data_IF_929337093348
#
_entry.id   IF_929337093348
#
_cell.length_a   1.000
_cell.length_b   1.000
_cell.length_c   1.000
_cell.angle_alpha   90.00
_cell.angle_beta   90.00
_cell.angle_gamma   90.00
#
_symmetry.space_group_name_H-M   'P 1'
#
loop_
_entity.id
_entity.type
_entity.pdbx_description
1 polymer ?
#
# COMPACT_ATOMS: atom_id res chain seq x y z
N UNK A 1 71.57 57.02 -18.28
CA UNK A 1 70.58 55.75 -18.32
C UNK A 1 69.50 55.73 -17.70
N UNK A 2 68.30 55.93 -17.95
CA UNK A 2 67.27 56.19 -17.25
C UNK A 2 66.28 54.81 -17.20
N UNK A 3 66.11 54.56 -15.67
CA UNK A 3 65.57 53.07 -15.43
C UNK A 3 63.87 53.50 -15.10
N UNK A 4 63.47 52.67 -16.33
CA UNK A 4 61.90 52.87 -16.21
C UNK A 4 61.38 52.01 -15.66
N UNK A 5 60.81 52.56 -13.85
CA UNK A 5 60.12 51.63 -13.25
C UNK A 5 58.45 51.04 -14.32
N UNK A 6 58.80 50.42 -14.63
CA UNK A 6 57.64 49.54 -15.31
C UNK A 6 56.61 49.32 -13.81
N UNK A 7 55.39 49.64 -13.59
CA UNK A 7 54.87 50.20 -12.37
C UNK A 7 53.55 48.65 -12.95
N UNK A 8 54.03 47.90 -12.16
CA UNK A 8 52.95 46.47 -12.33
C UNK A 8 51.56 47.08 -11.56
N UNK A 9 50.93 47.32 -12.28
CA UNK A 9 49.23 47.51 -11.93
C UNK A 9 48.77 46.69 -11.60
N UNK A 10 48.76 46.39 -10.02
CA UNK A 10 47.87 45.24 -9.56
C UNK A 10 46.42 45.71 -9.29
N UNK A 11 45.39 44.85 -9.95
CA UNK A 11 44.29 44.59 -10.47
C UNK A 11 43.94 44.22 -9.74
N UNK A 12 43.31 45.22 -8.71
CA UNK A 12 42.57 45.02 -7.66
C UNK A 12 41.02 44.72 -7.84
N UNK A 13 41.14 42.74 -7.94
CA UNK A 13 39.53 42.71 -7.96
C UNK A 13 38.68 42.92 -7.13
N UNK A 14 37.54 43.60 -7.25
CA UNK A 14 36.78 43.81 -6.64
C UNK A 14 35.82 42.22 -7.04
N UNK A 15 34.97 41.41 -6.24
CA UNK A 15 33.65 40.69 -6.60
C UNK A 15 32.77 41.34 -6.90
N UNK A 16 32.34 40.84 -7.99
CA UNK A 16 31.12 41.21 -9.04
C UNK A 16 29.82 41.19 -8.22
N UNK A 17 30.11 40.45 -7.25
CA UNK A 17 28.64 39.86 -6.27
C UNK A 17 29.00 40.23 -4.66
N UNK A 18 28.59 40.53 -3.85
CA UNK A 18 28.18 40.86 -2.39
C UNK A 18 28.41 39.52 -1.88
N UNK A 19 28.83 38.29 -2.13
CA UNK A 19 28.44 36.78 -1.67
C UNK A 19 29.68 36.23 -1.52
N UNK A 20 29.88 35.60 -0.30
CA UNK A 20 31.42 34.43 -0.40
C UNK A 20 31.08 33.42 -1.49
N UNK A 21 32.46 33.24 -2.06
CA UNK A 21 32.30 32.04 -2.55
C UNK A 21 31.82 30.62 -2.32
N UNK A 22 31.24 30.32 -0.95
CA UNK A 22 31.01 29.17 -0.48
C UNK A 22 29.42 29.47 -0.59
N UNK A 23 28.75 30.73 -0.50
CA UNK A 23 27.52 30.40 -0.71
C UNK A 23 27.20 30.71 -2.04
N UNK A 24 27.67 30.97 -2.91
CA UNK A 24 27.59 31.31 -4.27
C UNK A 24 27.76 29.96 -5.13
N UNK A 25 28.63 28.73 -4.01
CA UNK A 25 29.08 27.43 -4.76
C UNK A 25 27.20 26.38 -4.00
N UNK A 26 27.18 26.84 -2.84
CA UNK A 26 25.90 26.09 -2.18
C UNK A 26 24.56 26.84 -3.53
N UNK A 27 24.88 28.16 -4.11
CA UNK A 27 23.37 28.21 -4.78
C UNK A 27 23.79 27.84 -6.18
N UNK A 28 24.91 27.55 -6.61
CA UNK A 28 24.91 26.85 -7.74
C UNK A 28 24.50 25.22 -7.85
N UNK A 29 24.87 24.77 -6.50
CA UNK A 29 24.63 22.96 -5.84
C UNK A 29 23.26 22.93 -6.18
N UNK A 30 22.14 24.16 -5.29
CA UNK A 30 20.95 23.91 -5.01
C UNK A 30 19.97 24.27 -6.62
N UNK A 31 20.52 25.15 -7.42
CA UNK A 31 20.44 25.07 -8.23
C UNK A 31 20.20 23.49 -9.43
N UNK A 32 20.95 23.06 -9.34
CA UNK A 32 20.80 21.38 -10.02
C UNK A 32 19.90 20.66 -8.56
N UNK A 33 19.76 20.69 -8.11
CA UNK A 33 18.97 20.10 -7.26
C UNK A 33 17.49 20.31 -7.03
N UNK A 34 17.29 21.64 -7.70
CA UNK A 34 15.85 22.50 -8.17
C UNK A 34 15.38 21.49 -9.52
N UNK A 35 16.25 21.97 -10.55
CA UNK A 35 15.96 21.08 -11.59
C UNK A 35 15.91 19.74 -11.95
N UNK A 36 16.49 18.92 -10.17
CA UNK A 36 16.46 17.34 -10.52
C UNK A 36 14.68 17.28 -9.87
N UNK A 37 14.60 17.83 -9.11
CA UNK A 37 13.44 17.78 -8.40
C UNK A 37 12.22 18.22 -9.02
N UNK A 38 12.39 19.27 -9.54
CA UNK A 38 11.37 20.04 -10.48
C UNK A 38 10.71 19.23 -12.22
N UNK A 39 11.90 18.35 -12.28
CA UNK A 39 11.83 17.60 -13.54
C UNK A 39 10.93 16.24 -13.17
N UNK A 40 11.32 15.46 -11.76
CA UNK A 40 10.82 14.91 -11.28
C UNK A 40 8.89 14.94 -11.05
N UNK A 41 8.71 16.15 -10.24
CA UNK A 41 7.43 16.67 -10.19
C UNK A 41 6.78 16.65 -11.09
N UNK A 42 7.27 17.06 -12.03
CA UNK A 42 6.83 17.86 -13.62
C UNK A 42 6.57 16.34 -14.58
N UNK A 43 7.47 15.22 -14.24
CA UNK A 43 7.03 14.02 -14.86
C UNK A 43 5.58 13.14 -13.65
N UNK A 44 5.61 13.03 -12.68
CA UNK A 44 4.69 12.85 -11.81
C UNK A 44 3.26 13.26 -12.51
N UNK A 45 3.33 14.88 -12.62
CA UNK A 45 2.31 15.84 -12.91
C UNK A 45 1.82 15.01 -14.63
N UNK A 46 2.51 15.00 -15.66
CA UNK A 46 2.31 14.11 -16.75
C UNK A 46 1.56 12.56 -17.07
N UNK A 47 2.21 12.17 -16.16
CA UNK A 47 2.11 10.36 -15.82
C UNK A 47 0.66 10.75 -15.06
N UNK A 48 0.51 11.56 -14.27
CA UNK A 48 -0.77 11.33 -13.74
C UNK A 48 -1.70 11.85 -14.49
N UNK A 49 -1.93 12.99 -14.91
CA UNK A 49 -3.13 13.40 -16.08
C UNK A 49 -2.86 12.95 -17.32
N UNK A 50 -1.78 11.99 -17.89
CA UNK A 50 -2.43 11.13 -19.12
C UNK A 50 -2.50 9.88 -18.74
N UNK A 51 -2.47 9.28 -17.39
CA UNK A 51 -3.01 8.18 -17.31
C UNK A 51 -4.45 8.27 -17.38
N UNK A 52 -5.23 7.07 -17.99
CA UNK A 52 -7.02 6.54 -17.75
C UNK A 52 -7.51 6.73 -16.31
N UNK A 53 -6.73 6.41 -15.27
CA UNK A 53 -7.12 6.55 -13.85
C UNK A 53 -5.76 6.48 -13.28
N UNK A 54 -5.93 7.24 -11.56
CA UNK A 54 -4.66 7.43 -11.38
C UNK A 54 -5.39 6.96 -9.57
N UNK A 55 -4.82 6.42 -8.41
CA UNK A 55 -4.94 6.05 -7.25
C UNK A 55 -5.71 7.21 -6.84
N UNK A 56 -6.71 7.15 -5.69
CA UNK A 56 -7.13 8.32 -4.68
C UNK A 56 -5.94 7.55 -3.52
N UNK A 57 -5.29 8.97 -2.55
CA UNK A 57 -4.45 8.44 -1.30
C UNK A 57 -5.05 7.46 -0.77
N UNK A 58 -6.35 7.15 -0.12
CA UNK A 58 -6.90 6.25 0.90
C UNK A 58 -6.94 4.55 0.06
N UNK A 59 -6.83 4.70 -1.16
CA UNK A 59 -6.85 3.34 -2.59
C UNK A 59 -5.18 3.00 -2.01
N UNK A 60 -4.39 3.39 -1.76
CA UNK A 60 -2.79 3.30 -1.76
C UNK A 60 -2.47 3.08 -0.24
N UNK A 61 -3.46 3.25 0.47
CA UNK A 61 -2.70 3.38 2.00
C UNK A 61 -2.15 4.65 2.24
N UNK A 62 -2.31 5.67 2.22
CA UNK A 62 -2.05 7.43 2.31
C UNK A 62 -2.99 7.66 3.06
N UNK A 63 -2.09 8.38 4.38
CA UNK A 63 -3.17 8.29 5.52
C UNK A 63 -2.48 10.39 5.19
N UNK A 64 -3.33 11.32 5.63
CA UNK A 64 -3.32 12.10 5.15
C UNK A 64 -3.05 13.06 6.58
N UNK A 65 -3.35 12.84 7.46
CA UNK A 65 -2.98 13.35 8.61
C UNK A 65 -1.45 12.98 9.37
N UNK A 66 -1.07 11.68 8.43
CA UNK A 66 0.32 11.54 9.27
C UNK A 66 1.20 12.53 8.23
N UNK A 67 0.90 12.82 7.03
CA UNK A 67 1.52 13.75 5.81
C UNK A 67 1.78 14.93 6.65
N UNK A 68 0.53 15.68 7.26
CA UNK A 68 0.45 16.45 7.92
C UNK A 68 1.30 17.06 9.02
N UNK A 69 1.16 16.23 9.48
CA UNK A 69 1.87 16.00 10.92
C UNK A 69 3.35 15.74 10.77
N UNK A 70 3.94 15.15 9.58
CA UNK A 70 5.35 15.41 9.19
C UNK A 70 5.68 16.41 8.67
N UNK A 71 4.90 17.01 8.04
CA UNK A 71 5.43 18.52 7.17
C UNK A 71 5.26 19.58 8.19
N UNK A 72 4.57 19.16 9.40
CA UNK A 72 4.36 20.41 10.50
C UNK A 72 5.93 20.28 11.09
N UNK A 73 6.67 18.95 11.33
CA UNK A 73 7.65 18.64 11.96
C UNK A 73 8.69 19.40 11.44
N UNK A 74 8.58 19.23 10.12
CA UNK A 74 9.80 19.74 8.77
C UNK A 74 9.87 21.27 8.86
N UNK A 75 8.88 21.99 9.14
CA UNK A 75 8.50 23.53 9.31
C UNK A 75 9.38 23.78 10.63
N UNK A 76 9.08 22.94 11.78
CA UNK A 76 9.38 23.38 12.97
C UNK A 76 11.06 23.00 12.91
N UNK A 77 11.68 22.34 12.41
CA UNK A 77 13.29 22.03 12.05
C UNK A 77 13.62 23.07 11.58
N UNK A 78 13.09 23.78 10.50
CA UNK A 78 13.69 24.81 9.72
C UNK A 78 13.54 25.77 10.42
N UNK A 79 12.47 26.18 11.76
CA UNK A 79 13.13 27.03 12.34
C UNK A 79 14.12 27.01 13.70
N UNK A 80 14.08 25.88 14.17
CA UNK A 80 15.29 25.55 14.97
C UNK A 80 16.56 25.93 14.67
N UNK A 81 17.16 25.52 12.85
CA UNK A 81 18.09 26.01 12.18
C UNK A 81 18.34 27.40 11.87
N UNK A 82 17.26 28.08 11.64
CA UNK A 82 17.30 29.95 11.71
C UNK A 82 18.22 30.06 13.18
N UNK A 83 17.04 29.44 14.40
CA UNK A 83 17.85 29.72 15.93
C UNK A 83 19.04 29.29 16.36
N UNK A 84 19.54 28.04 15.75
CA UNK A 84 21.31 27.69 15.95
C UNK A 84 21.96 28.93 14.69
N UNK A 85 21.71 29.17 13.96
CA UNK A 85 22.27 30.32 13.02
C UNK A 85 22.41 31.83 13.99
N UNK A 86 21.53 31.96 14.52
CA UNK A 86 21.74 33.63 15.00
C UNK A 86 22.28 33.16 16.69
N UNK A 87 22.10 31.75 17.48
CA UNK A 87 22.90 31.21 18.63
C UNK A 87 24.52 31.57 18.42
N UNK A 88 25.13 31.09 17.28
CA UNK A 88 26.21 30.55 16.50
C UNK A 88 26.67 32.38 16.33
N UNK A 89 25.80 33.29 15.71
CA UNK A 89 26.31 34.60 15.62
C UNK A 89 26.67 35.17 16.32
N UNK A 90 25.84 34.91 17.52
CA UNK A 90 26.19 35.87 19.16
C UNK A 90 26.95 35.14 19.48
N UNK A 91 27.77 34.12 19.37
CA UNK A 91 28.96 33.75 19.98
C UNK A 91 28.63 32.45 20.74
N UNK A 92 26.71 32.44 21.30
CA UNK A 92 26.29 31.16 22.15
C UNK A 92 26.33 29.71 22.05
N UNK A 93 27.99 29.06 21.95
CA UNK A 93 27.72 28.24 21.00
C UNK A 93 26.57 26.72 21.92
N UNK A 94 26.72 27.05 23.18
CA UNK A 94 26.26 26.09 23.80
C UNK A 94 24.28 26.08 23.22
N UNK A 95 23.73 27.10 23.43
CA UNK A 95 22.34 27.51 22.26
C UNK A 95 22.73 26.83 21.10
N UNK A 96 23.37 27.00 19.86
CA UNK A 96 23.50 26.45 18.93
C UNK A 96 23.62 24.84 18.78
N UNK A 97 24.66 24.82 19.77
CA UNK A 97 24.21 22.75 19.47
C UNK A 97 23.11 22.87 19.76
N UNK A 98 22.33 23.05 21.25
CA UNK A 98 21.23 22.68 21.48
C UNK A 98 20.20 22.52 20.20
N UNK A 99 20.02 23.66 19.35
CA UNK A 99 18.98 24.10 18.40
C UNK A 99 19.81 23.35 16.99
N UNK A 100 21.23 23.08 17.25
CA UNK A 100 21.15 22.15 15.78
C UNK A 100 20.96 20.21 16.00
N UNK A 101 21.17 20.24 17.65
CA UNK A 101 20.40 18.86 18.14
C UNK A 101 18.63 18.64 18.05
N UNK A 102 18.35 19.58 18.22
CA UNK A 102 16.71 20.05 18.17
C UNK A 102 16.29 19.66 16.36
N UNK A 103 17.30 20.23 15.51
CA UNK A 103 16.84 20.15 14.02
C UNK A 103 16.97 18.50 13.64
N UNK A 104 18.18 18.24 14.29
CA UNK A 104 18.86 16.52 13.93
C UNK A 104 17.29 15.50 14.87
N UNK A 105 16.72 16.24 15.80
CA UNK A 105 16.10 15.24 16.74
C UNK A 105 15.01 15.36 15.80
N UNK A 106 14.15 16.40 15.19
CA UNK A 106 13.04 16.52 14.46
C UNK A 106 13.12 15.72 13.07
N UNK A 107 14.30 16.05 12.52
CA UNK A 107 14.42 15.14 10.97
C UNK A 107 14.70 13.67 11.40
N UNK A 108 15.38 13.26 12.49
CA UNK A 108 15.10 11.35 12.62
C UNK A 108 13.57 11.48 13.04
N UNK A 109 13.01 12.00 13.74
CA UNK A 109 11.15 11.91 13.45
C UNK A 109 10.40 12.12 12.58
N UNK A 110 10.99 12.67 11.68
CA UNK A 110 10.38 12.93 10.32
C UNK A 110 10.69 11.44 8.81
N UNK A 111 11.68 11.16 9.39
CA UNK A 111 12.54 9.77 8.70
C UNK A 111 11.49 8.71 9.10
N UNK A 112 11.73 8.83 10.39
CA UNK A 112 11.16 7.33 11.05
C UNK A 112 9.52 7.25 10.74
N UNK A 113 8.99 8.61 11.01
CA UNK A 113 7.37 8.60 10.32
C UNK A 113 7.59 7.87 8.92
N UNK A 114 8.10 8.17 7.98
CA UNK A 114 8.44 7.87 6.23
C UNK A 114 8.56 6.58 6.32
N UNK A 115 9.82 5.74 7.27
CA UNK A 115 9.81 4.69 7.27
C UNK A 115 8.74 3.70 8.05
N UNK A 116 7.87 4.28 8.67
CA UNK A 116 6.59 3.19 8.90
C UNK A 116 5.57 3.37 7.92
N UNK A 117 5.57 4.45 7.20
CA UNK A 117 4.61 4.63 6.23
C UNK A 117 4.91 3.60 5.02
N UNK A 118 6.63 3.44 4.40
CA UNK A 118 7.09 2.71 3.62
C UNK A 118 6.60 1.45 4.32
N UNK A 119 7.05 0.71 5.38
CA UNK A 119 6.57 -0.63 6.03
C UNK A 119 4.90 -0.58 5.77
N UNK A 120 4.41 -0.10 6.23
CA UNK A 120 3.14 -0.12 5.70
C UNK A 120 2.63 -0.71 4.63
N UNK A 121 3.03 0.52 3.66
CA UNK A 121 3.09 -0.08 1.93
C UNK A 121 3.75 -1.45 1.51
N UNK A 122 4.62 -1.85 2.11
CA UNK A 122 4.79 -3.04 1.66
C UNK A 122 4.66 -4.09 2.72
N UNK A 123 3.83 -4.01 3.68
CA UNK A 123 3.16 -4.99 4.48
C UNK A 123 2.31 -5.29 3.61
N UNK A 124 1.66 -4.07 2.93
CA UNK A 124 -0.14 -4.33 1.93
C UNK A 124 0.70 -5.05 -0.04
N UNK A 125 1.60 -5.15 0.04
CA UNK A 125 2.26 -6.11 -1.26
C UNK A 125 2.07 -4.50 -2.27
N UNK A 126 2.56 -3.12 -1.76
CA UNK A 126 2.42 -2.04 -2.83
C UNK A 126 4.21 -1.86 -3.17
N UNK A 127 4.67 -2.42 -3.74
CA UNK A 127 6.01 -2.17 -4.18
C UNK A 127 6.26 -1.23 -5.72
N UNK A 128 7.50 -0.66 -5.69
CA UNK A 128 7.88 0.51 -6.96
C UNK A 128 7.65 -0.56 -8.28
N UNK A 129 7.84 -1.60 -8.33
CA UNK A 129 7.54 -2.76 -9.20
C UNK A 129 7.78 -4.06 -8.87
N UNK A 130 7.45 -4.57 -10.18
CA UNK A 130 7.04 -6.02 -9.82
C UNK A 130 8.80 -6.79 -10.01
N UNK A 131 8.82 -8.09 -9.34
CA UNK A 131 7.93 -9.25 -9.50
C UNK A 131 7.15 -9.31 -7.98
N UNK A 132 7.53 -8.05 -6.81
CA UNK A 132 6.82 -7.93 -5.83
C UNK A 132 5.78 -7.36 -5.30
N UNK A 133 5.30 -6.26 -6.30
CA UNK A 133 4.48 -5.62 -6.78
C UNK A 133 2.58 -6.72 -6.28
N UNK A 134 2.06 -6.67 -5.47
CA UNK A 134 0.75 -7.40 -5.71
C UNK A 134 -0.57 -6.67 -6.86
N UNK A 135 -0.28 -5.00 -7.06
CA UNK A 135 -0.90 -4.55 -7.74
C UNK A 135 -1.01 -5.11 -9.62
N UNK A 136 -2.62 -5.06 -9.78
CA UNK A 136 -2.91 -5.00 -11.10
C UNK A 136 -3.77 -3.94 -11.54
N UNK A 137 -3.49 -3.88 -12.95
CA UNK A 137 -3.93 -2.74 -13.71
C UNK A 137 -5.48 -3.21 -14.23
N UNK A 138 -6.04 -4.25 -14.09
CA UNK A 138 -6.91 -4.32 -14.66
C UNK A 138 -7.48 -5.95 -13.82
N UNK A 139 -8.77 -5.98 -13.51
CA UNK A 139 -9.28 -7.74 -13.19
C UNK A 139 -9.51 -8.50 -14.61
N UNK A 140 -8.31 -9.14 -14.88
CA UNK A 140 -8.45 -10.13 -15.72
C UNK A 140 -7.81 -11.32 -15.67
N UNK A 141 -7.62 -12.83 -16.48
CA UNK A 141 -7.17 -13.66 -16.17
C UNK A 141 -5.97 -14.29 -15.73
N UNK A 142 -4.93 -13.14 -15.56
CA UNK A 142 -3.78 -12.84 -15.45
C UNK A 142 -3.78 -12.84 -13.76
N UNK A 143 -4.50 -11.51 -13.57
CA UNK A 143 -5.19 -11.31 -12.09
C UNK A 143 -5.76 -12.45 -11.37
N UNK A 144 -6.62 -13.15 -11.71
CA UNK A 144 -7.59 -13.99 -11.34
C UNK A 144 -7.03 -15.71 -11.03
N UNK A 145 -5.91 -15.47 -12.24
CA UNK A 145 -4.83 -17.03 -11.98
C UNK A 145 -4.02 -16.50 -10.54
N UNK A 146 -3.40 -15.11 -10.30
CA UNK A 146 -2.53 -15.30 -9.05
C UNK A 146 -3.47 -14.89 -7.96
N UNK A 147 -4.60 -14.39 -8.01
CA UNK A 147 -5.48 -14.80 -6.76
C UNK A 147 -5.17 -16.07 -6.32
N UNK A 148 -5.81 -17.31 -7.10
CA UNK A 148 -5.86 -18.16 -6.98
C UNK A 148 -4.63 -18.98 -6.63
N UNK A 149 -3.66 -18.62 -7.43
CA UNK A 149 -2.41 -19.54 -6.99
C UNK A 149 -2.30 -19.11 -6.12
N UNK A 150 -2.36 -18.16 -5.39
CA UNK A 150 -1.56 -17.04 -3.77
C UNK A 150 -2.70 -17.96 -2.93
N UNK A 151 -4.00 -18.23 -2.89
CA UNK A 151 -5.01 -19.18 -1.88
C UNK A 151 -4.04 -20.41 -1.70
N UNK A 152 -3.82 -20.90 -3.28
CA UNK A 152 -3.96 -22.00 -2.86
C UNK A 152 -1.93 -22.50 -2.23
N UNK A 153 -1.11 -21.72 -2.28
CA UNK A 153 0.13 -21.56 -1.71
C UNK A 153 -0.14 -21.31 -0.76
N UNK A 154 -1.04 -20.90 0.35
CA UNK A 154 -1.53 -20.94 1.31
C UNK A 154 -1.85 -21.68 1.83
N UNK A 155 -2.81 -22.61 1.26
CA UNK A 155 -3.15 -23.42 1.74
C UNK A 155 -2.44 -24.70 1.84
N UNK A 156 -1.18 -24.60 0.74
CA UNK A 156 -0.50 -25.75 0.81
C UNK A 156 1.04 -25.50 1.94
N UNK A 157 1.00 -24.71 2.38
CA UNK A 157 1.81 -24.20 3.29
C UNK A 157 0.93 -24.38 4.88
N UNK A 158 -0.25 -23.97 4.83
CA UNK A 158 -0.35 -24.20 6.43
C UNK A 158 -0.90 -25.47 6.69
N UNK A 159 -1.22 -26.51 5.64
CA UNK A 159 -1.48 -27.87 5.54
C UNK A 159 -0.06 -28.53 5.60
N UNK A 160 0.88 -28.31 5.34
CA UNK A 160 2.18 -28.64 5.46
C UNK A 160 2.74 -28.63 7.18
N UNK A 161 2.13 -27.66 7.11
CA UNK A 161 2.39 -27.42 8.97
C UNK A 161 1.95 -28.91 10.04
N UNK A 162 2.77 -29.70 10.84
CA UNK A 162 2.72 -30.85 11.25
C UNK A 162 1.43 -30.95 12.38
N UNK A 163 0.96 -29.46 13.07
CA UNK A 163 0.41 -29.72 14.37
C UNK A 163 -0.31 -28.02 13.96
N UNK A 164 -1.62 -27.47 12.81
CA UNK A 164 -1.48 -26.28 13.15
C UNK A 164 -2.38 -25.79 14.17
N UNK A 165 -2.05 -24.58 14.32
CA UNK A 165 -2.63 -24.11 15.68
C UNK A 165 -3.77 -23.40 15.45
N UNK A 166 -4.59 -23.23 16.37
CA UNK A 166 -6.13 -22.71 16.41
C UNK A 166 -6.18 -21.93 15.16
N UNK A 167 -5.36 -20.79 15.34
CA UNK A 167 -5.53 -19.68 14.11
C UNK A 167 -4.80 -20.18 12.56
N UNK A 168 -4.13 -20.82 12.68
CA UNK A 168 -4.14 -21.53 11.73
C UNK A 168 -4.76 -22.17 10.45
N UNK A 169 -6.21 -23.33 11.94
CA UNK A 169 -6.57 -24.11 11.52
C UNK A 169 -7.88 -23.14 10.62
N UNK A 170 -8.32 -21.96 10.96
CA UNK A 170 -8.96 -20.78 10.86
C UNK A 170 -8.58 -20.49 9.55
N UNK A 171 -7.85 -20.23 9.71
CA UNK A 171 -6.39 -19.64 8.01
C UNK A 171 -6.98 -20.78 6.95
N UNK A 172 -6.64 -21.85 7.27
CA UNK A 172 -6.81 -23.07 6.50
C UNK A 172 -8.56 -23.41 6.28
N UNK A 173 -9.41 -23.14 6.92
CA UNK A 173 -10.75 -23.24 7.11
C UNK A 173 -10.97 -21.75 5.88
N UNK A 174 -11.00 -20.97 5.87
CA UNK A 174 -11.12 -19.49 5.48
C UNK A 174 -10.62 -19.50 3.77
N UNK A 175 -9.08 -20.00 3.61
CA UNK A 175 -8.93 -20.57 2.87
C UNK A 175 -9.49 -21.28 1.77
N UNK A 176 -9.59 -22.43 2.64
CA UNK A 176 -10.56 -23.53 1.85
C UNK A 176 -11.33 -23.12 1.34
N UNK A 177 -12.38 -22.46 1.78
CA UNK A 177 -13.87 -22.13 1.35
C UNK A 177 -13.60 -21.06 0.25
N UNK A 178 -12.72 -20.39 0.11
CA UNK A 178 -12.60 -18.70 -0.55
C UNK A 178 -12.00 -19.64 -2.05
N UNK A 179 -11.33 -21.16 -2.13
CA UNK A 179 -10.90 -21.31 -3.36
C UNK A 179 -11.45 -22.41 -3.81
N UNK A 180 -12.57 -23.29 -2.89
CA UNK A 180 -14.22 -23.72 -3.35
C UNK A 180 -15.11 -23.25 -4.00
N UNK A 181 -15.32 -22.32 -3.18
CA UNK A 181 -16.70 -21.48 -3.72
C UNK A 181 -16.16 -19.90 -4.15
N UNK A 182 -15.33 -19.42 -4.48
CA UNK A 182 -15.47 -18.19 -4.53
C UNK A 182 -14.48 -17.84 -5.79
N UNK A 183 -13.04 -18.40 -6.25
CA UNK A 183 -12.31 -18.35 -7.02
C UNK A 183 -12.23 -19.71 -7.89
N UNK A 184 -13.18 -20.27 -8.42
CA UNK A 184 -13.45 -21.37 -8.97
C UNK A 184 -13.34 -21.47 -9.66
N UNK A 185 -12.10 -22.62 -10.21
CA UNK A 185 -11.95 -23.13 -11.54
C UNK A 185 -12.77 -22.88 -13.18
N UNK A 186 -14.07 -23.03 -13.14
CA UNK A 186 -15.58 -23.09 -13.34
C UNK A 186 -15.40 -21.59 -14.32
N UNK A 187 -15.65 -20.81 -13.38
CA UNK A 187 -16.08 -19.30 -13.12
C UNK A 187 -14.86 -18.33 -13.74
N UNK A 188 -13.38 -18.97 -13.69
CA UNK A 188 -12.29 -18.24 -14.51
C UNK A 188 -12.35 -19.08 -16.24
N UNK A 189 -12.59 -20.40 -16.21
CA UNK A 189 -13.15 -20.75 -17.71
C UNK A 189 -13.98 -19.84 -17.92
N UNK A 190 -15.22 -19.18 -17.54
CA UNK A 190 -16.51 -18.51 -18.10
C UNK A 190 -15.94 -17.24 -18.37
N UNK A 191 -14.93 -16.98 -17.45
CA UNK A 191 -14.33 -15.81 -17.82
C UNK A 191 -13.55 -15.76 -19.22
N UNK A 192 -12.94 -17.03 -19.40
CA UNK A 192 -11.87 -16.70 -20.33
C UNK A 192 -12.48 -16.94 -22.01
N UNK A 193 -14.23 -16.92 -22.10
CA UNK A 193 -15.14 -16.84 -23.01
C UNK A 193 -14.88 -15.51 -23.76
N UNK A 194 -14.14 -14.26 -22.76
CA UNK A 194 -14.04 -13.31 -22.96
C UNK A 194 -15.86 -12.47 -23.17
N UNK A 195 -16.70 -12.92 -22.85
CA UNK A 195 -17.83 -12.33 -22.37
C UNK A 195 -18.38 -11.67 -21.60
N UNK A 196 -19.21 -10.82 -21.88
CA UNK A 196 -19.95 -9.65 -20.31
C UNK A 196 -19.71 -10.42 -19.17
N UNK A 197 -20.43 -11.42 -19.08
CA UNK A 197 -20.37 -12.78 -17.77
C UNK A 197 -19.18 -12.63 -17.18
N UNK A 198 -18.13 -12.94 -17.58
CA UNK A 198 -16.45 -13.37 -17.45
C UNK A 198 -16.37 -12.41 -16.72
N UNK A 199 -16.45 -10.90 -17.44
CA UNK A 199 -15.91 -9.74 -17.08
C UNK A 199 -16.37 -9.19 -15.54
N UNK A 200 -17.74 -9.28 -15.69
CA UNK A 200 -18.58 -9.79 -14.34
C UNK A 200 -18.05 -10.28 -13.21
N UNK A 201 -17.53 -11.46 -13.54
CA UNK A 201 -17.17 -12.18 -12.16
C UNK A 201 -15.60 -12.00 -11.81
N UNK A 202 -14.90 -11.42 -12.59
CA UNK A 202 -13.41 -10.79 -12.62
C UNK A 202 -13.92 -9.53 -11.78
N UNK A 203 -15.08 -8.71 -12.10
CA UNK A 203 -15.07 -7.79 -11.35
C UNK A 203 -15.51 -7.33 -10.10
N UNK A 204 -16.62 -8.82 -9.82
CA UNK A 204 -16.49 -9.29 -8.37
C UNK A 204 -15.50 -9.85 -7.76
N UNK A 205 -14.34 -10.93 -8.08
CA UNK A 205 -13.63 -10.49 -7.54
C UNK A 205 -12.36 -9.92 -6.96
N UNK A 206 -12.33 -8.62 -7.87
CA UNK A 206 -11.33 -7.77 -7.61
C UNK A 206 -11.97 -7.02 -6.27
N UNK A 207 -13.57 -6.33 -6.57
CA UNK A 207 -14.15 -5.77 -5.57
C UNK A 207 -14.10 -6.48 -4.58
N UNK A 208 -14.22 -7.66 -4.04
CA UNK A 208 -14.32 -8.72 -3.20
C UNK A 208 -12.76 -8.56 -2.28
N UNK A 209 -11.69 -8.54 -3.16
CA UNK A 209 -10.62 -7.96 -2.43
C UNK A 209 -9.63 -6.72 -1.84
N UNK A 210 -9.86 -5.99 -3.05
CA UNK A 210 -10.02 -4.57 -2.24
C UNK A 210 -10.87 -3.93 -3.30
N UNK A 211 -12.26 -3.60 -2.57
CA UNK A 211 -13.25 -2.84 -3.15
C UNK A 211 -12.86 -1.09 -3.55
N UNK A 212 -13.07 -0.56 -4.10
CA UNK A 212 -13.35 0.98 -4.23
C UNK A 212 -14.41 1.61 -3.93
N UNK A 213 -13.81 2.75 -2.99
CA UNK A 213 -14.83 3.54 -2.20
C UNK A 213 -16.16 4.16 -3.37
N UNK A 214 -16.37 4.36 -4.33
CA UNK A 214 -18.12 4.32 -4.65
C UNK A 214 -18.41 2.94 -4.46
N UNK A 215 -17.76 1.86 -4.77
CA UNK A 215 -18.41 0.68 -5.31
C UNK A 215 -18.98 0.02 -4.08
N UNK A 216 -18.14 0.65 -2.71
CA UNK A 216 -19.08 -0.66 -1.63
C UNK A 216 -19.83 -0.65 -1.11
N UNK A 217 -20.71 0.29 -1.51
CA UNK A 217 -22.29 0.42 -1.01
C UNK A 217 -22.88 -0.92 -1.62
N UNK A 218 -22.61 -0.80 -3.43
CA UNK A 218 -23.18 -1.62 -4.34
C UNK A 218 -22.83 -2.77 -4.11
N UNK A 219 -21.50 -3.14 -3.17
CA UNK A 219 -21.52 -4.56 -3.23
C UNK A 219 -21.85 -4.98 -2.28
N UNK A 220 -21.68 -4.62 -0.24
CA UNK A 220 -22.76 -4.94 -0.16
C UNK A 220 -24.07 -4.97 -0.40
N UNK A 221 -24.74 -4.30 -0.73
CA UNK A 221 -25.76 -4.29 -1.12
C UNK A 221 -26.87 -5.87 -2.20
N UNK A 222 -25.31 -6.01 -3.15
CA UNK A 222 -25.57 -7.22 -3.67
C UNK A 222 -24.98 -8.61 -2.79
N UNK A 223 -23.96 -8.61 -2.03
CA UNK A 223 -23.32 -9.54 -1.22
C UNK A 223 -24.60 -9.92 -0.08
N UNK A 224 -25.81 -9.05 0.04
CA UNK A 224 -26.25 -9.57 1.28
C UNK A 224 -27.66 -9.89 0.21
N UNK A 225 -27.94 -9.21 -0.84
CA UNK A 225 -28.60 -9.67 -1.76
C UNK A 225 -28.49 -11.48 -2.24
N UNK A 226 -27.50 -11.73 -2.63
CA UNK A 226 -27.20 -13.06 -2.86
C UNK A 226 -27.17 -14.59 -1.63
N UNK A 227 -26.55 -13.48 -0.58
CA UNK A 227 -26.97 -14.18 0.92
C UNK A 227 -28.45 -15.04 1.28
N UNK A 228 -28.98 -13.49 0.84
CA UNK A 228 -30.95 -13.92 0.99
C UNK A 228 -31.17 -15.44 0.00
N UNK A 229 -30.57 -14.45 -1.13
CA UNK A 229 -31.06 -15.83 -2.12
C UNK A 229 -30.64 -17.79 -1.31
N UNK A 230 -29.49 -17.43 -1.28
CA UNK A 230 -28.78 -18.82 -0.97
C UNK A 230 -29.29 -18.96 0.32
N UNK A 231 -29.58 -18.85 1.26
CA UNK A 231 -30.70 -18.74 2.52
C UNK A 231 -31.90 -19.52 2.30
N UNK A 232 -32.74 -18.93 1.32
CA UNK A 232 -33.92 -19.26 1.17
C UNK A 232 -34.01 -20.53 0.30
N UNK A 233 -32.78 -20.85 -1.16
CA UNK A 233 -32.40 -22.27 -1.36
C UNK A 233 -32.42 -23.12 -0.42
N UNK A 234 -30.89 -22.87 0.51
CA UNK A 234 -30.49 -23.96 1.62
C UNK A 234 -31.86 -24.33 2.33
N UNK A 235 -33.28 -23.79 2.91
CA UNK A 235 -34.07 -24.05 3.40
C UNK A 235 -35.33 -24.82 2.54
N UNK A 236 -35.19 -24.64 1.31
CA UNK A 236 -36.22 -25.03 0.20
C UNK A 236 -35.13 -26.54 -0.16
N UNK A 237 -34.24 -26.68 -0.03
CA UNK A 237 -33.54 -27.85 0.21
C UNK A 237 -33.18 -28.79 1.63
N UNK A 238 -33.44 -28.13 2.19
CA UNK A 238 -33.38 -28.80 3.71
C UNK A 238 -35.30 -29.21 4.05
N UNK A 239 -36.28 -28.61 3.31
CA UNK A 239 -37.29 -29.07 3.76
C UNK A 239 -37.87 -30.52 2.53
N UNK A 240 -36.56 -30.41 1.27
CA UNK A 240 -37.11 -31.47 0.48
C UNK A 240 -36.28 -32.76 1.27
N UNK A 241 -35.09 -32.45 2.03
CA UNK A 241 -33.84 -33.63 2.31
C UNK A 241 -34.98 -34.41 3.32
N UNK A 242 -35.70 -33.16 4.64
CA UNK A 242 -36.23 -33.94 5.56
C UNK A 242 -36.84 -35.16 5.30
N UNK A 243 -37.84 -34.91 4.62
CA UNK A 243 -38.77 -36.01 4.76
C UNK A 243 -37.79 -37.09 3.56
N UNK A 244 -36.94 -37.33 3.07
CA UNK A 244 -36.26 -38.36 2.55
C UNK A 244 -35.77 -38.85 3.13
N UNK A 245 -35.08 -38.11 4.34
CA UNK A 245 -34.04 -38.62 5.18
C UNK A 245 -34.96 -39.39 6.44
N UNK A 246 -36.30 -39.31 6.46
CA UNK A 246 -37.47 -40.12 7.36
C UNK A 246 -37.74 -41.43 6.92
N UNK A 247 -38.18 -41.04 5.57
CA UNK A 247 -38.31 -42.36 4.36
C UNK A 247 -37.14 -43.52 4.58
N UNK A 248 -35.91 -42.77 4.39
CA UNK A 248 -34.81 -43.97 4.50
C UNK A 248 -34.57 -44.37 5.61
N UNK A 249 -35.04 -44.11 6.66
CA UNK A 249 -34.75 -44.60 8.28
C UNK A 249 -35.98 -45.10 8.00
N UNK A 250 -37.24 -44.92 7.82
CA UNK A 250 -38.49 -45.66 7.81
C UNK A 250 -38.13 -47.70 6.88
N UNK A 251 -38.01 -47.00 5.88
CA UNK A 251 -37.65 -48.27 4.90
C UNK A 251 -36.55 -49.06 5.49
N UNK A 252 -35.40 -48.57 6.14
CA UNK A 252 -34.19 -49.28 6.70
C UNK A 252 -34.62 -50.04 7.90
N UNK A 253 -35.20 -49.86 8.80
CA UNK A 253 -36.31 -49.41 10.30
C UNK A 253 -37.35 -51.07 9.80
N UNK A 254 -37.86 -51.18 8.52
CA UNK A 254 -39.00 -52.50 8.40
C UNK A 254 -38.20 -54.14 7.91
N UNK A 255 -36.56 -53.67 7.99
CA UNK A 255 -36.07 -55.09 7.76
C UNK A 255 -36.35 -56.23 6.59
N UNK A 256 -37.08 -55.81 5.76
CA UNK A 256 -37.91 -56.81 4.94
C UNK A 256 -36.44 -56.62 3.70
N UNK A 257 -35.83 -57.63 3.53
CA UNK A 257 -35.29 -58.30 2.37
C UNK A 257 -36.01 -58.46 1.20
N UNK A 258 -36.48 -57.66 0.77
CA UNK A 258 -37.18 -58.18 -0.78
C UNK A 258 -36.36 -56.83 -1.45
N UNK A 259 -36.40 -57.40 -2.98
CA UNK A 259 -35.68 -57.07 -4.23
C UNK A 259 -36.23 -55.44 -4.34
N UNK A 260 -37.76 -55.31 -4.31
CA UNK A 260 -38.37 -54.34 -4.65
C UNK A 260 -38.09 -53.02 -3.41
N UNK A 261 -37.64 -52.99 -2.31
CA UNK A 261 -37.14 -52.83 -1.13
C UNK A 261 -36.06 -52.22 -1.17
N UNK A 262 -35.00 -52.96 -1.92
CA UNK A 262 -33.78 -52.50 -2.48
C UNK A 262 -33.51 -51.74 -3.44
N UNK A 263 -34.51 -52.03 -4.63
CA UNK A 263 -34.40 -50.97 -5.42
C UNK A 263 -35.19 -49.51 -5.10
N UNK A 264 -35.97 -49.15 -4.43
CA UNK A 264 -36.63 -48.14 -3.87
C UNK A 264 -35.63 -47.77 -2.90
N UNK A 265 -34.48 -48.11 -2.39
CA UNK A 265 -33.90 -47.65 -1.27
C UNK A 265 -32.88 -47.08 -1.91
N UNK A 266 -32.28 -47.93 -3.41
CA UNK A 266 -30.86 -47.33 -3.79
C UNK A 266 -32.09 -46.22 -4.54
N UNK A 267 -32.77 -45.74 -5.44
CA UNK A 267 -33.48 -44.81 -6.03
C UNK A 267 -33.58 -43.64 -4.91
N UNK A 268 -33.70 -43.80 -3.95
CA UNK A 268 -33.79 -43.10 -2.59
C UNK A 268 -32.50 -42.29 -2.06
N UNK A 269 -31.57 -43.41 -1.77
CA UNK A 269 -30.26 -42.54 -1.68
C UNK A 269 -29.40 -42.00 -3.06
N UNK A 270 -29.99 -42.34 -4.31
CA UNK A 270 -29.31 -41.66 -5.51
C UNK A 270 -30.09 -39.91 -4.97
N UNK A 271 -31.43 -40.27 -4.46
CA UNK A 271 -32.06 -38.63 -4.19
C UNK A 271 -31.30 -37.68 -3.72
N UNK A 272 -31.47 -38.39 -1.88
CA UNK A 272 -30.51 -37.86 -0.98
C UNK A 272 -28.89 -37.43 -1.58
N UNK A 273 -28.18 -38.24 -1.91
CA UNK A 273 -27.52 -38.10 -2.17
C UNK A 273 -27.01 -36.73 -3.21
N UNK A 274 -28.04 -36.75 -4.65
CA UNK A 274 -27.87 -36.06 -5.50
C UNK A 274 -28.60 -34.28 -4.76
N UNK A 275 -29.11 -34.11 -3.85
CA UNK A 275 -29.84 -32.92 -3.05
C UNK A 275 -29.28 -32.39 -1.73
N UNK A 276 -28.10 -33.42 -1.21
CA UNK A 276 -27.33 -33.48 -0.13
C UNK A 276 -26.47 -32.50 -0.61
N UNK A 277 -25.78 -32.98 -2.70
CA UNK A 277 -24.33 -32.42 -2.30
C UNK A 277 -24.62 -30.66 -2.97
N UNK A 278 -26.26 -30.75 -4.05
CA UNK A 278 -26.40 -29.18 -3.41
C UNK A 278 -25.97 -28.40 -2.42
N UNK A 279 -27.17 -28.90 -1.38
CA UNK A 279 -27.48 -28.82 0.18
C UNK A 279 -25.95 -28.23 0.50
N UNK A 280 -24.90 -28.96 0.69
CA UNK A 280 -23.00 -29.03 0.91
C UNK A 280 -22.65 -27.68 0.12
N UNK A 281 -23.16 -27.82 -1.16
CA UNK A 281 -22.47 -26.73 -1.79
C UNK A 281 -22.93 -25.29 -2.21
N UNK A 282 -24.31 -25.25 -1.66
CA UNK A 282 -25.23 -23.80 -1.36
C UNK A 282 -24.52 -23.37 0.48
N UNK A 283 -24.47 -24.16 1.08
CA UNK A 283 -23.84 -24.23 2.18
C UNK A 283 -22.45 -23.40 2.33
N UNK A 284 -21.57 -23.97 1.12
CA UNK A 284 -19.76 -23.41 0.86
C UNK A 284 -20.25 -22.39 0.43
N UNK A 285 -20.98 -22.00 -0.22
CA UNK A 285 -20.98 -20.45 -1.07
C UNK A 285 -21.63 -19.69 0.38
N UNK A 286 -22.66 -20.13 0.95
CA UNK A 286 -23.03 -19.41 1.84
C UNK A 286 -22.34 -19.28 3.02
N UNK A 287 -21.42 -20.10 3.60
CA UNK A 287 -20.07 -19.74 4.25
C UNK A 287 -18.96 -18.65 3.84
N UNK A 288 -18.87 -18.77 2.48
CA UNK A 288 -17.95 -18.29 1.80
C UNK A 288 -18.38 -16.68 1.13
N UNK A 289 -20.26 -16.18 1.16
CA UNK A 289 -20.19 -15.09 1.11
C UNK A 289 -20.21 -14.45 2.58
N UNK A 290 -20.62 -15.27 3.44
CA UNK A 290 -20.36 -14.50 5.15
C UNK A 290 -19.13 -14.12 5.24
N UNK A 291 -17.66 -14.64 4.83
CA UNK A 291 -16.54 -14.31 4.84
C UNK A 291 -16.36 -12.88 4.18
N UNK A 292 -17.29 -13.17 2.84
CA UNK A 292 -17.05 -11.44 1.77
C UNK A 292 -17.98 -10.09 2.72
N UNK A 293 -18.79 -10.94 3.75
CA UNK A 293 -19.59 -9.82 4.17
C UNK A 293 -19.00 -9.35 5.46
N UNK A 294 -18.53 -10.04 5.42
CA UNK A 294 -17.78 -9.41 6.97
C UNK A 294 -16.49 -8.99 6.57
N UNK A 295 -16.04 -8.41 5.72
CA UNK A 295 -14.94 -7.58 5.20
C UNK A 295 -15.59 -6.71 4.62
N UNK A 296 -15.40 -5.39 5.44
CA UNK A 296 -16.61 -3.97 5.17
C UNK A 296 -15.47 -3.71 4.10
N UNK A 297 -14.33 -3.73 4.42
CA UNK A 297 -13.26 -3.03 3.50
C UNK A 297 -12.19 -3.88 2.13
N UNK A 298 -12.72 -5.19 2.35
CA UNK A 298 -12.06 -6.09 1.86
C UNK A 298 -11.59 -6.99 2.70
N UNK A 299 -11.14 -8.32 1.33
CA UNK A 299 -10.38 -9.60 2.13
C UNK A 299 -9.32 -9.20 2.69
N UNK A 300 -8.06 -8.52 1.94
CA UNK A 300 -6.76 -8.03 2.36
C UNK A 300 -7.07 -7.05 3.56
N UNK A 301 -7.58 -6.63 3.78
CA UNK A 301 -7.93 -5.58 4.78
C UNK A 301 -8.37 -6.20 6.65
N UNK A 302 -9.00 -7.33 6.22
CA UNK A 302 -9.68 -8.05 7.42
C UNK A 302 -8.86 -9.22 7.53
N UNK A 303 -7.92 -9.90 6.80
CA UNK A 303 -6.94 -11.23 6.67
C UNK A 303 -5.70 -10.48 6.00
N UNK A 304 -4.95 -9.55 6.88
CA UNK A 304 -4.07 -9.42 6.65
C UNK A 304 -2.79 -10.46 6.05
N UNK A 305 -2.75 -11.71 6.70
CA UNK A 305 -2.23 -12.80 6.64
C UNK A 305 -2.27 -13.06 4.96
N UNK A 306 -3.32 -12.85 4.52
CA UNK A 306 -3.82 -13.18 2.67
C UNK A 306 -3.17 -12.63 1.45
N UNK A 307 -2.65 -11.73 1.88
CA UNK A 307 -1.87 -10.60 1.04
C UNK A 307 -2.48 -11.07 -0.54
N UNK A 308 -3.33 -11.04 -1.03
CA UNK A 308 -3.90 -11.56 -2.00
C UNK A 308 -3.41 -10.05 -3.53
N UNK A 309 -3.32 -10.57 -4.26
CA UNK A 309 -3.31 -9.24 -5.65
C UNK A 309 -4.47 -8.20 -5.38
N UNK A 310 -3.97 -7.28 -5.82
CA UNK A 310 -5.75 -6.44 -5.52
C UNK A 310 -5.37 -5.41 -7.11
N UNK A 311 -6.84 -4.94 -7.23
CA UNK A 311 -6.63 -4.25 -8.67
C UNK A 311 -6.73 -2.89 -8.57
N UNK A 312 -5.22 -1.84 -8.85
CA UNK A 312 -5.75 -0.57 -8.71
C UNK A 312 -5.25 -0.04 -9.85
N UNK A 313 -5.64 0.69 -10.44
CA UNK A 313 -5.42 1.05 -11.99
C UNK A 313 -4.91 2.52 -12.03
N UNK A 314 -3.48 2.01 -12.84
CA UNK A 314 -2.45 2.91 -12.29
C UNK A 314 -1.35 3.02 -11.14
N UNK A 315 -1.99 1.68 -10.69
CA UNK A 315 -1.29 1.78 -9.11
C UNK A 315 0.41 1.69 -9.38
N UNK A 316 0.43 0.71 -10.20
CA UNK A 316 1.98 0.31 -10.60
C UNK A 316 2.77 1.88 -10.81
N UNK A 317 2.55 2.72 -11.88
CA UNK A 317 2.99 3.66 -12.35
C UNK A 317 2.81 4.67 -10.92
N UNK A 318 1.73 4.89 -9.85
CA UNK A 318 1.79 5.54 -9.00
C UNK A 318 2.74 5.11 -8.02
N UNK A 319 2.73 3.78 -7.40
CA UNK A 319 3.77 3.73 -6.55
C UNK A 319 4.87 4.07 -7.09
N UNK A 320 5.58 3.45 -8.58
CA UNK A 320 7.31 3.63 -8.79
C UNK A 320 7.16 5.40 -8.33
N UNK A 321 6.65 6.23 -9.06
CA UNK A 321 6.54 7.52 -8.87
C UNK A 321 6.84 7.75 -7.57
N UNK A 322 5.66 7.55 -6.34
CA UNK A 322 5.64 7.92 -5.48
C UNK A 322 7.09 7.23 -4.61
N UNK A 323 7.64 6.40 -4.83
CA UNK A 323 8.53 5.80 -3.85
C UNK A 323 10.31 6.36 -4.35
N UNK A 324 10.28 6.53 -5.74
CA UNK A 324 11.17 7.56 -6.73
C UNK A 324 11.05 8.91 -5.49
N UNK A 325 9.93 9.88 -5.79
CA UNK A 325 10.00 11.02 -5.41
C UNK A 325 10.59 11.22 -4.19
N UNK A 326 9.32 10.21 -3.08
CA UNK A 326 9.62 10.31 -1.30
C UNK A 326 11.16 9.44 -1.30
N UNK A 327 11.46 8.80 -2.12
CA UNK A 327 12.96 8.13 -1.95
C UNK A 327 13.88 8.99 -1.69
N UNK A 328 14.26 10.07 -3.05
CA UNK A 328 15.13 10.80 -3.13
C UNK A 328 15.10 12.03 -2.08
N UNK A 329 13.59 12.66 -1.87
CA UNK A 329 13.35 13.45 -0.83
C UNK A 329 14.20 12.67 0.26
N UNK A 330 13.68 11.58 0.60
CA UNK A 330 14.32 11.27 2.45
C UNK A 330 15.84 10.56 2.20
N UNK A 331 16.69 10.41 1.34
CA UNK A 331 18.04 10.53 1.35
C UNK A 331 18.69 12.09 1.26
N UNK A 332 17.88 13.29 0.61
CA UNK A 332 18.30 14.08 0.92
C UNK A 332 18.22 14.71 2.33
N UNK A 333 16.89 14.31 3.10
CA UNK A 333 17.16 14.36 4.49
C UNK A 333 18.28 13.94 5.32
N UNK A 334 18.21 12.65 4.83
CA UNK A 334 19.40 11.49 5.27
C UNK A 334 20.78 12.11 5.45
N UNK A 335 21.15 12.62 3.83
CA UNK A 335 22.68 13.70 4.06
C UNK A 335 22.51 14.94 4.71
N UNK A 336 21.28 15.52 4.91
CA UNK A 336 21.28 16.74 6.28
C UNK A 336 21.53 16.19 7.54
N UNK A 337 21.21 15.30 7.63
CA UNK A 337 20.90 14.79 9.08
C UNK A 337 22.50 14.44 9.52
N UNK A 338 22.96 13.84 8.67
CA UNK A 338 24.47 13.68 8.62
C UNK A 338 25.44 14.29 8.76
N UNK A 339 24.82 15.49 8.34
CA UNK A 339 26.18 17.11 8.29
C UNK A 339 25.40 17.44 10.02
N UNK A 340 24.32 17.69 9.90
CA UNK A 340 23.88 18.22 11.33
C UNK A 340 24.34 17.17 12.20
N UNK A 341 24.66 15.69 12.22
CA UNK A 341 25.46 15.05 13.40
C UNK A 341 26.65 15.67 13.29
N UNK A 342 27.39 15.42 12.49
CA UNK A 342 28.60 16.07 12.31
C UNK A 342 28.94 17.03 12.98
N UNK A 343 28.17 18.11 12.82
CA UNK A 343 28.20 19.45 13.73
C UNK A 343 28.30 19.76 14.66
N UNK A 344 27.49 18.49 15.69
CA UNK A 344 27.34 18.49 16.98
C UNK A 344 29.02 18.34 17.94
N UNK A 345 29.91 17.36 16.94
CA UNK A 345 31.05 17.19 17.33
C UNK A 345 32.14 18.25 17.14
N UNK A 346 31.87 19.87 16.60
CA UNK A 346 32.41 20.87 16.24
C UNK A 346 32.19 21.98 17.20
N UNK A 347 32.81 22.74 17.43
CA UNK A 347 32.77 24.31 18.02
C UNK A 347 31.78 24.94 16.96
N UNK A 348 30.68 25.33 17.16
CA UNK A 348 29.83 26.38 16.80
C UNK A 348 30.08 27.72 16.92
N UNK A 349 31.16 28.54 16.87
CA UNK A 349 31.35 29.67 17.14
C UNK A 349 30.97 30.66 15.73
N UNK A 350 31.37 31.86 16.00
CA UNK A 350 30.73 32.65 15.53
C UNK A 350 31.67 32.87 14.14
N UNK A 351 32.82 32.39 13.99
CA UNK A 351 33.61 32.13 12.91
C UNK A 351 32.85 31.01 11.81
N UNK A 352 32.07 30.24 12.75
CA UNK A 352 31.59 29.39 11.77
C UNK A 352 30.24 29.38 11.33
N UNK A 353 29.87 30.21 12.06
CA UNK A 353 28.07 30.72 11.41
C UNK A 353 28.35 30.68 10.22
N UNK A 354 28.97 30.59 9.41
CA UNK A 354 28.39 30.78 7.61
C UNK A 354 28.73 29.51 7.02
N UNK A 355 28.83 28.39 7.94
CA UNK A 355 28.74 27.29 7.47
C UNK A 355 27.77 26.77 7.73
N UNK A 356 26.70 26.86 9.19
CA UNK A 356 25.61 26.79 9.64
C UNK A 356 24.46 27.15 8.83
N UNK A 357 24.93 28.64 7.91
CA UNK A 357 24.18 29.23 6.94
C UNK A 357 24.36 28.15 6.02
N UNK A 358 25.19 27.95 5.00
CA UNK A 358 24.74 26.88 3.79
C UNK A 358 24.54 25.38 4.10
N UNK A 359 24.43 25.04 5.47
CA UNK A 359 23.50 23.76 5.51
C UNK A 359 21.91 24.33 5.63
N UNK A 360 21.57 25.15 6.57
CA UNK A 360 20.45 26.24 6.52
C UNK A 360 19.92 26.39 5.25
N UNK A 361 20.45 27.04 4.32
CA UNK A 361 20.29 27.17 2.93
C UNK A 361 19.88 25.90 2.75
N UNK A 362 20.71 24.11 2.36
CA UNK A 362 20.56 23.56 1.92
C UNK A 362 18.98 22.48 2.86
N UNK A 363 19.10 22.89 3.91
CA UNK A 363 18.04 22.08 4.84
C UNK A 363 16.57 22.75 4.51
N UNK A 364 16.06 24.21 4.29
CA UNK A 364 15.14 24.98 3.59
C UNK A 364 14.82 24.61 2.23
N UNK A 365 15.90 24.30 1.40
CA UNK A 365 15.92 23.67 0.31
C UNK A 365 14.89 22.27 0.19
N UNK A 366 15.61 21.30 1.07
CA UNK A 366 14.69 20.21 1.43
C UNK A 366 13.22 20.09 1.69
N UNK A 367 13.22 21.11 2.75
CA UNK A 367 11.42 21.44 3.57
C UNK A 367 10.92 22.00 2.27
N UNK A 368 11.67 22.91 1.25
CA UNK A 368 10.98 23.28 0.60
C UNK A 368 10.08 22.19 -0.66
N UNK A 369 10.94 21.22 -1.34
CA UNK A 369 10.52 20.24 -1.77
C UNK A 369 9.45 19.79 -1.29
N UNK A 370 9.55 19.41 0.24
CA UNK A 370 8.60 18.50 0.81
C UNK A 370 7.08 19.33 1.08
N UNK A 371 7.02 20.44 0.99
CA UNK A 371 6.10 21.28 0.95
C UNK A 371 5.45 21.18 -0.26
N UNK A 372 5.84 21.15 -1.52
CA UNK A 372 5.19 20.81 -3.04
C UNK A 372 5.08 19.17 -3.11
N UNK A 373 5.57 18.45 -2.15
CA UNK A 373 5.44 16.79 -2.57
C UNK A 373 4.18 16.29 -1.97
N UNK A 374 3.73 17.03 -0.65
CA UNK A 374 2.81 16.70 0.36
C UNK A 374 1.61 17.20 -0.57
N UNK A 375 1.37 17.92 -0.99
CA UNK A 375 -0.17 18.37 -1.32
C UNK A 375 -0.25 17.59 -2.67
N UNK A 376 0.71 17.57 -3.18
CA UNK A 376 0.84 16.34 -4.84
C UNK A 376 0.73 15.23 -4.59
N UNK A 377 0.66 14.58 -3.74
CA UNK A 377 0.56 13.19 -3.04
C UNK A 377 -0.36 13.12 -2.34
N UNK A 378 -0.69 13.74 -1.08
CA UNK A 378 -1.88 13.47 0.02
C UNK A 378 -3.29 13.77 -0.54
N UNK A 379 -2.81 14.91 -1.50
CA UNK A 379 -4.34 15.96 -1.10
C UNK A 379 -5.02 15.52 -1.94
N UNK A 380 -4.56 15.76 -3.53
CA UNK A 380 -4.85 15.36 -5.09
C UNK A 380 -5.08 13.97 -5.19
#
# INVERSE_FOLDING_TARGET
>A
MSDEHHGHIKLRYHPGMPMSNGKTCMWLFLSTEIMFFAGLIGTYIVLRFGAPSWPLPHEVHLSEPIGAFNTFVLICSSVTVVLALEAARVNRVGQAKGWIAATLLLGCVFLGVKAYEYQAKFSHGIYPQKPHSLIYEKPDLAYASMVRQTLEAHQVRLASAGNPSTDEQDQLAVTGTLLRHFARPAELTAAQSGNQQGQVVLNRLAAAIMPHGDQMPVQRKLLKQEKQELEKRRDGLDAKLSPLRMQQKELKSRGQENAATEEQLSELNKKIATLGGEATEVEGRLNAITILAGADHGLNEKYHWLHLPMVIPGGNMWASTYFLLTGFHALHVLVGLIVFALYLFIRLDRERAPHIEYIGLYWHFVDLVWIFLFPLLYLF
#
